data_IF_887371467203
#
_entry.id   IF_887371467203
#
_cell.length_a   1.000
_cell.length_b   1.000
_cell.length_c   1.000
_cell.angle_alpha   90.00
_cell.angle_beta   90.00
_cell.angle_gamma   90.00
#
_symmetry.space_group_name_H-M   'P 1'
#
loop_
_entity.id
_entity.type
_entity.pdbx_description
1 polymer ?
#
# COMPACT_ATOMS: atom_id res chain seq x y z
N UNK A 1 14.08 7.64 -45.73
CA UNK A 1 14.92 6.66 -45.25
C UNK A 1 14.91 6.20 -44.26
N UNK A 2 14.09 6.14 -43.62
CA UNK A 2 14.26 5.23 -42.40
C UNK A 2 14.65 4.26 -41.67
N UNK A 3 15.84 3.87 -41.26
CA UNK A 3 16.74 2.64 -41.17
C UNK A 3 15.61 1.97 -39.48
N UNK A 4 14.93 1.00 -39.79
CA UNK A 4 14.66 0.38 -38.83
C UNK A 4 15.57 -0.43 -38.58
N UNK A 5 16.18 -0.55 -37.12
CA UNK A 5 17.23 -1.09 -36.27
C UNK A 5 16.38 -2.73 -36.57
N UNK A 6 17.08 -3.70 -36.93
CA UNK A 6 17.24 -4.72 -36.72
C UNK A 6 17.21 -4.98 -35.49
N UNK A 7 16.14 -5.35 -34.38
CA UNK A 7 16.11 -6.13 -33.41
C UNK A 7 16.35 -7.66 -33.94
N UNK A 8 17.78 -8.05 -33.10
CA UNK A 8 18.54 -9.27 -32.69
C UNK A 8 17.49 -9.98 -33.05
N UNK A 9 17.89 -11.08 -34.50
CA UNK A 9 17.62 -12.72 -34.68
C UNK A 9 18.31 -13.46 -34.05
N UNK A 10 19.17 -13.38 -32.95
CA UNK A 10 20.22 -13.89 -32.79
C UNK A 10 19.84 -14.30 -31.33
N UNK A 11 18.62 -14.11 -30.48
CA UNK A 11 17.72 -14.67 -29.07
C UNK A 11 16.76 -16.21 -30.02
N UNK A 12 17.41 -17.02 -29.33
CA UNK A 12 16.99 -18.18 -29.43
C UNK A 12 15.33 -18.18 -29.17
N UNK A 13 14.57 -18.71 -30.10
CA UNK A 13 13.46 -18.68 -30.44
C UNK A 13 12.61 -19.69 -28.85
N UNK A 14 13.45 -20.51 -28.76
CA UNK A 14 13.47 -21.81 -27.77
C UNK A 14 14.21 -21.67 -27.11
N UNK A 15 13.98 -21.86 -25.07
CA UNK A 15 14.91 -21.61 -23.51
C UNK A 15 15.43 -22.90 -24.11
N UNK A 16 17.04 -23.50 -24.21
CA UNK A 16 17.59 -24.84 -24.30
C UNK A 16 17.18 -25.50 -22.94
N UNK A 17 16.77 -26.58 -23.52
CA UNK A 17 16.15 -27.85 -22.65
C UNK A 17 17.03 -28.10 -21.20
N UNK A 18 18.39 -27.54 -21.18
CA UNK A 18 18.72 -27.59 -20.37
C UNK A 18 19.03 -26.46 -19.30
N UNK A 19 18.29 -25.38 -19.39
CA UNK A 19 17.68 -24.38 -18.70
C UNK A 19 16.50 -24.53 -17.99
N UNK A 20 15.79 -25.04 -18.61
CA UNK A 20 14.62 -25.96 -18.16
C UNK A 20 14.62 -26.57 -16.90
N UNK A 21 15.54 -27.66 -16.99
CA UNK A 21 15.69 -28.61 -15.92
C UNK A 21 16.33 -27.85 -14.75
N UNK A 22 17.53 -27.03 -14.81
CA UNK A 22 17.65 -26.21 -14.29
C UNK A 22 17.10 -25.58 -13.45
N UNK A 23 16.37 -24.79 -14.14
CA UNK A 23 14.90 -24.30 -13.28
C UNK A 23 13.95 -24.91 -12.52
N UNK A 24 13.48 -26.02 -12.95
CA UNK A 24 12.91 -27.34 -12.30
C UNK A 24 13.79 -27.77 -10.91
N UNK A 25 15.00 -27.89 -10.87
CA UNK A 25 15.69 -28.28 -10.17
C UNK A 25 15.08 -27.22 -9.02
N UNK A 26 15.99 -25.78 -9.26
CA UNK A 26 15.89 -24.73 -8.55
C UNK A 26 14.37 -24.44 -7.56
N UNK A 27 13.69 -24.91 -8.63
CA UNK A 27 11.89 -24.28 -8.03
C UNK A 27 11.65 -25.61 -7.35
N UNK A 28 12.10 -26.87 -7.23
CA UNK A 28 12.22 -27.83 -6.27
C UNK A 28 12.74 -27.82 -5.08
N UNK A 29 13.88 -26.97 -5.14
CA UNK A 29 14.83 -26.62 -3.95
C UNK A 29 13.83 -25.95 -2.96
N UNK A 30 12.95 -24.87 -3.50
CA UNK A 30 12.71 -23.97 -2.91
C UNK A 30 11.10 -23.87 -2.61
N UNK A 31 10.41 -24.84 -3.24
CA UNK A 31 8.50 -25.13 -3.00
C UNK A 31 8.50 -25.04 -1.79
N UNK A 32 9.00 -26.15 -0.56
CA UNK A 32 9.09 -25.71 0.76
C UNK A 32 8.78 -24.85 1.19
N UNK A 33 9.61 -24.06 1.30
CA UNK A 33 10.04 -22.90 1.84
C UNK A 33 8.90 -21.43 1.53
N UNK A 34 8.42 -21.41 -0.27
CA UNK A 34 7.85 -21.01 -0.26
C UNK A 34 6.26 -21.63 0.16
N UNK A 35 5.96 -22.58 0.31
CA UNK A 35 4.63 -23.49 0.86
C UNK A 35 4.57 -23.32 2.38
N UNK A 36 5.77 -23.16 2.83
CA UNK A 36 5.95 -23.19 4.34
C UNK A 36 5.25 -21.50 4.41
N UNK A 37 5.79 -20.73 3.95
CA UNK A 37 5.59 -19.18 4.26
C UNK A 37 3.76 -18.93 3.41
N UNK A 38 3.42 -19.42 2.47
CA UNK A 38 2.19 -18.97 2.10
C UNK A 38 1.41 -19.81 3.08
N UNK A 39 1.71 -20.82 3.67
CA UNK A 39 0.62 -21.40 4.78
C UNK A 39 0.71 -20.34 5.91
N UNK A 40 1.73 -19.63 6.22
CA UNK A 40 2.01 -18.83 7.53
C UNK A 40 1.35 -17.67 7.29
N UNK A 41 1.11 -17.17 5.74
CA UNK A 41 0.47 -15.99 5.27
C UNK A 41 -1.09 -16.14 5.50
N UNK A 42 -1.62 -16.83 4.77
CA UNK A 42 -2.66 -17.32 4.76
C UNK A 42 -3.62 -18.17 5.44
N UNK A 43 -2.94 -18.97 6.37
CA UNK A 43 -3.12 -19.66 7.49
C UNK A 43 -2.97 -19.19 8.87
N UNK A 44 -3.28 -18.08 9.12
CA UNK A 44 -2.54 -17.99 10.54
C UNK A 44 -3.28 -19.06 11.46
N UNK A 45 -2.51 -19.94 12.39
CA UNK A 45 -2.90 -20.67 13.27
C UNK A 45 -3.31 -20.37 14.80
N UNK A 46 -3.49 -19.02 14.63
CA UNK A 46 -3.87 -18.28 16.10
C UNK A 46 -5.76 -18.14 15.69
N UNK A 47 -6.26 -18.21 16.32
CA UNK A 47 -7.78 -17.75 16.30
C UNK A 47 -8.11 -16.42 16.40
N UNK A 48 -7.12 -15.71 15.98
CA UNK A 48 -7.88 -14.14 15.42
C UNK A 48 -6.89 -13.66 14.83
N UNK A 49 -7.76 -13.24 13.49
CA UNK A 49 -7.41 -12.48 12.18
C UNK A 49 -6.57 -11.04 12.94
N UNK A 50 -6.27 -9.97 13.00
CA UNK A 50 -6.70 -8.42 12.94
C UNK A 50 -7.22 -7.86 12.63
N UNK A 51 -8.07 -7.17 13.98
CA UNK A 51 -9.70 -6.47 13.64
C UNK A 51 -9.51 -5.34 12.52
N UNK A 52 -8.46 -4.75 12.41
CA UNK A 52 -8.21 -4.15 11.35
C UNK A 52 -8.91 -4.16 9.97
N UNK A 53 -8.06 -6.10 9.39
CA UNK A 53 -8.63 -6.73 8.75
C UNK A 53 -9.66 -6.83 8.72
N UNK A 54 -10.79 -7.55 9.63
CA UNK A 54 -11.84 -8.56 9.69
C UNK A 54 -13.04 -6.77 9.73
N UNK A 55 -12.22 -5.40 10.14
CA UNK A 55 -13.23 -4.52 9.76
C UNK A 55 -13.32 -3.21 8.07
N UNK A 56 -12.28 -4.05 7.64
CA UNK A 56 -11.99 -3.25 6.14
C UNK A 56 -12.66 -3.98 5.36
N UNK A 57 -12.61 -5.60 5.37
CA UNK A 57 -13.33 -6.38 4.64
C UNK A 57 -15.04 -6.42 4.78
N UNK A 58 -15.24 -6.57 6.35
CA UNK A 58 -16.44 -5.69 6.61
C UNK A 58 -17.37 -4.62 5.65
N UNK A 59 -16.43 -3.63 5.70
CA UNK A 59 -16.40 -2.46 5.17
C UNK A 59 -16.89 -2.73 3.20
N UNK A 60 -16.12 -3.38 3.12
CA UNK A 60 -15.88 -3.59 1.27
C UNK A 60 -17.39 -4.59 1.40
N UNK A 61 -17.74 -5.24 1.84
CA UNK A 61 -19.08 -5.90 1.87
C UNK A 61 -19.74 -5.01 1.89
N UNK A 62 -19.99 -3.63 2.82
CA UNK A 62 -21.59 -3.02 3.18
C UNK A 62 -21.36 -2.35 2.28
N UNK A 63 -20.35 -2.06 1.34
CA UNK A 63 -20.03 -0.63 0.12
C UNK A 63 -20.64 -1.76 -0.57
N UNK A 64 -20.45 -2.76 -0.75
CA UNK A 64 -21.30 -3.34 -2.10
C UNK A 64 -22.60 -3.61 -1.65
N UNK A 65 -23.03 -3.94 -0.63
CA UNK A 65 -24.42 -4.29 0.06
C UNK A 65 -25.43 -2.72 -0.57
N UNK A 66 -24.45 -1.61 -0.37
CA UNK A 66 -25.25 -0.09 -0.08
C UNK A 66 -25.38 0.29 -1.51
N UNK A 67 -24.42 -0.37 -2.41
CA UNK A 67 -24.39 -0.20 -4.35
C UNK A 67 -25.14 -1.25 -5.16
N UNK A 68 -25.79 -2.35 -3.97
CA UNK A 68 -26.55 -3.11 -5.03
C UNK A 68 -25.69 -4.10 -5.43
N UNK A 69 -24.33 -4.33 -5.35
CA UNK A 69 -23.32 -5.27 -6.01
C UNK A 69 -23.40 -6.72 -5.26
N UNK A 70 -24.34 -7.62 -5.99
CA UNK A 70 -24.97 -8.89 -5.09
C UNK A 70 -23.98 -9.89 -5.67
N UNK A 71 -22.76 -10.05 -6.31
CA UNK A 71 -21.93 -10.53 -7.17
C UNK A 71 -20.40 -11.28 -6.17
N UNK A 72 -20.69 -12.00 -5.26
CA UNK A 72 -19.68 -12.63 -4.52
C UNK A 72 -18.12 -12.54 -4.94
N UNK A 73 -17.75 -13.40 -6.24
CA UNK A 73 -16.84 -12.88 -6.80
C UNK A 73 -15.94 -11.56 -7.11
N UNK A 74 -16.88 -10.57 -7.73
CA UNK A 74 -16.31 -9.01 -7.37
C UNK A 74 -15.70 -9.10 -6.15
N UNK A 75 -16.94 -8.97 -5.12
CA UNK A 75 -16.43 -8.76 -3.94
C UNK A 75 -14.84 -9.27 -3.02
N UNK A 76 -15.14 -11.14 -3.26
CA UNK A 76 -13.97 -11.37 -3.73
C UNK A 76 -12.24 -10.62 -4.12
N UNK A 77 -12.36 -10.72 -5.41
CA UNK A 77 -11.53 -9.46 -6.12
C UNK A 77 -11.08 -8.65 -5.41
N UNK A 78 -12.38 -7.74 -5.05
CA UNK A 78 -11.94 -6.27 -4.14
C UNK A 78 -10.66 -6.53 -2.41
N UNK A 79 -11.07 -7.43 -2.22
CA UNK A 79 -10.51 -8.26 -1.28
C UNK A 79 -9.28 -8.99 -1.76
N UNK A 80 -8.76 -9.64 -2.73
CA UNK A 80 -7.64 -9.77 -2.91
C UNK A 80 -6.79 -8.69 -3.45
N UNK A 81 -7.54 -7.73 -4.15
CA UNK A 81 -6.98 -6.52 -4.80
C UNK A 81 -5.96 -5.72 -3.55
N UNK A 82 -6.86 -5.53 -2.29
CA UNK A 82 -6.80 -4.83 -1.39
C UNK A 82 -5.39 -5.18 -0.51
N UNK A 83 -5.47 -6.70 -0.18
CA UNK A 83 -4.89 -7.96 0.81
C UNK A 83 -3.73 -8.28 0.00
N UNK A 84 -3.85 -9.13 -0.79
CA UNK A 84 -3.28 -10.36 -1.43
C UNK A 84 -1.47 -9.38 -2.70
N UNK A 85 -2.75 -8.12 -3.18
CA UNK A 85 -1.99 -7.60 -3.86
C UNK A 85 -1.10 -6.64 -3.83
N UNK A 86 -1.68 -5.65 -3.00
CA UNK A 86 -1.04 -4.33 -2.75
C UNK A 86 -0.50 -4.80 -1.27
N UNK A 87 -0.88 -5.84 -0.59
CA UNK A 87 0.18 -5.87 0.67
C UNK A 87 1.32 -7.07 0.70
N UNK A 88 1.05 -8.26 0.48
CA UNK A 88 1.83 -9.27 0.08
C UNK A 88 2.75 -9.72 -0.77
N UNK A 89 2.23 -9.23 -1.75
CA UNK A 89 2.89 -9.48 -3.37
C UNK A 89 3.66 -8.53 -3.36
N UNK A 90 3.71 -6.99 -2.79
CA UNK A 90 4.45 -5.90 -2.59
C UNK A 90 5.29 -6.18 -1.84
N UNK A 91 5.32 -6.78 -0.50
CA UNK A 91 6.23 -7.26 0.35
C UNK A 91 7.06 -8.25 0.14
N UNK A 92 6.32 -9.56 -0.60
CA UNK A 92 7.69 -10.45 -1.29
C UNK A 92 8.32 -9.66 -2.31
N UNK A 93 7.71 -8.75 -3.00
CA UNK A 93 8.55 -8.13 -3.89
C UNK A 93 9.92 -7.01 -3.62
N UNK A 94 9.74 -6.57 -2.57
CA UNK A 94 10.24 -5.57 -1.28
C UNK A 94 10.75 -6.36 -0.09
N UNK A 95 11.42 -7.25 0.22
CA UNK A 95 11.97 -7.87 1.08
C UNK A 95 12.52 -6.35 2.25
N UNK A 96 13.13 -5.67 1.82
CA UNK A 96 13.60 -5.04 2.45
C UNK A 96 12.78 -3.63 3.19
N UNK A 97 11.51 -3.50 3.09
CA UNK A 97 10.36 -3.15 3.49
C UNK A 97 11.01 -3.72 5.17
N UNK A 98 11.38 -5.09 5.40
CA UNK A 98 10.90 -5.74 6.50
C UNK A 98 12.05 -6.22 7.10
N UNK A 99 13.22 -6.17 6.05
CA UNK A 99 14.36 -7.14 6.59
C UNK A 99 15.55 -6.14 5.75
N UNK A 100 17.13 -6.16 7.21
CA UNK A 100 17.77 -5.14 6.19
C UNK A 100 18.39 -6.42 5.56
N UNK A 101 18.74 -6.95 4.22
CA UNK A 101 19.00 -7.79 2.83
C UNK A 101 19.60 -6.53 2.09
N UNK A 102 20.62 -7.31 1.27
CA UNK A 102 21.02 -6.11 -0.08
C UNK A 102 20.25 -7.05 -1.16
N UNK A 103 20.08 -5.75 -2.12
CA UNK A 103 19.32 -6.28 -2.96
C UNK A 103 20.06 -6.82 -4.20
N UNK A 104 19.64 -7.48 -5.31
CA UNK A 104 20.37 -7.92 -6.65
C UNK A 104 19.61 -8.15 -7.63
N UNK A 105 19.75 -7.95 -8.90
CA UNK A 105 18.74 -8.38 -10.17
C UNK A 105 18.40 -9.86 -10.24
N UNK A 106 18.94 -10.69 -9.60
CA UNK A 106 18.92 -11.93 -9.96
C UNK A 106 17.67 -12.14 -8.47
N UNK A 107 18.02 -11.54 -7.10
CA UNK A 107 16.82 -11.67 -6.32
C UNK A 107 15.36 -11.32 -6.77
N UNK A 108 15.77 -9.80 -7.07
CA UNK A 108 14.25 -9.33 -7.83
C UNK A 108 13.87 -10.27 -9.01
N UNK A 109 14.43 -10.72 -9.88
CA UNK A 109 13.95 -11.63 -10.67
C UNK A 109 13.44 -12.93 -9.89
N UNK A 110 13.56 -13.69 -9.30
CA UNK A 110 12.90 -14.47 -8.80
C UNK A 110 11.83 -14.31 -7.84
N UNK A 111 12.02 -13.55 -6.52
CA UNK A 111 10.91 -12.62 -6.17
C UNK A 111 9.93 -12.47 -6.78
N UNK A 112 10.32 -11.72 -7.94
CA UNK A 112 9.20 -11.45 -8.79
C UNK A 112 8.14 -12.73 -9.41
N UNK A 113 8.79 -13.79 -9.53
CA UNK A 113 8.70 -15.03 -10.35
C UNK A 113 7.67 -15.62 -9.03
N UNK A 114 8.06 -15.19 -7.84
CA UNK A 114 7.27 -16.33 -6.75
C UNK A 114 6.17 -15.29 -6.52
N UNK A 115 5.96 -13.86 -6.35
CA UNK A 115 5.15 -13.15 -6.38
C UNK A 115 4.03 -13.14 -7.43
N UNK A 116 4.63 -13.47 -8.59
CA UNK A 116 3.24 -13.95 -9.66
C UNK A 116 2.80 -15.06 -9.49
N UNK A 117 3.33 -16.21 -8.56
CA UNK A 117 2.70 -17.55 -8.86
C UNK A 117 1.49 -17.14 -7.76
N UNK A 118 1.45 -16.01 -6.57
CA UNK A 118 0.19 -15.80 -5.51
C UNK A 118 -0.60 -14.96 -6.04
N UNK A 119 -0.49 -14.80 -7.58
CA UNK A 119 -1.48 -14.03 -8.47
C UNK A 119 -2.38 -14.81 -9.19
N UNK A 120 -1.56 -16.09 -9.28
CA UNK A 120 -2.04 -17.01 -10.47
C UNK A 120 -3.14 -17.62 -9.39
N UNK A 121 -3.99 -17.85 -10.38
CA UNK A 121 -5.39 -19.19 -9.73
C UNK A 121 -4.61 -20.50 -9.46
N UNK A 122 -4.12 -20.91 -9.12
CA UNK A 122 -3.90 -21.78 -7.56
C UNK A 122 -4.10 -21.49 -6.81
N UNK A 123 -3.83 -20.54 -6.38
CA UNK A 123 -3.89 -19.82 -4.51
C UNK A 123 -5.06 -18.93 -4.52
N UNK A 124 -6.18 -18.89 -5.68
CA UNK A 124 -7.66 -18.42 -5.19
C UNK A 124 -8.27 -19.20 -4.41
N UNK A 125 -8.28 -20.79 -4.63
CA UNK A 125 -8.90 -21.57 -3.36
C UNK A 125 -8.60 -21.13 -1.69
N UNK A 126 -7.18 -20.93 -2.25
CA UNK A 126 -6.51 -20.76 -0.50
C UNK A 126 -7.05 -19.29 -0.03
N UNK A 127 -6.71 -18.20 -0.83
CA UNK A 127 -7.06 -16.66 -0.36
C UNK A 127 -8.79 -16.52 -0.51
N UNK A 128 -9.65 -17.47 -1.16
CA UNK A 128 -11.27 -17.85 -0.93
C UNK A 128 -11.50 -18.29 0.53
N UNK A 129 -10.44 -19.53 0.49
CA UNK A 129 -10.63 -19.44 2.29
C UNK A 129 -10.40 -18.79 3.46
N UNK A 130 -9.35 -17.90 3.11
CA UNK A 130 -8.95 -17.10 4.27
C UNK A 130 -9.85 -15.81 4.07
N UNK A 131 -10.52 -15.54 3.26
CA UNK A 131 -11.93 -14.36 3.64
C UNK A 131 -12.74 -14.82 4.09
N UNK A 132 -13.45 -16.30 3.80
CA UNK A 132 -13.89 -17.07 4.61
C UNK A 132 -14.06 -17.24 6.12
N UNK A 133 -12.94 -17.45 6.64
CA UNK A 133 -12.69 -17.40 8.00
C UNK A 133 -12.60 -16.28 8.32
N UNK A 134 -11.82 -15.49 7.29
CA UNK A 134 -11.92 -13.70 8.36
C UNK A 134 -13.71 -13.19 8.35
N UNK A 135 -14.23 -13.64 7.53
CA UNK A 135 -15.93 -13.21 6.90
C UNK A 135 -16.66 -13.90 8.52
N UNK A 136 -16.15 -15.55 8.98
CA UNK A 136 -16.87 -16.17 10.36
C UNK A 136 -16.31 -15.15 11.86
N UNK A 137 -15.41 -14.53 11.14
CA UNK A 137 -15.32 -14.11 12.97
C UNK A 137 -16.50 -13.16 13.64
N UNK A 138 -16.94 -12.76 14.83
CA UNK A 138 -17.81 -11.94 14.91
C UNK A 138 -17.02 -10.57 14.58
N UNK A 139 -18.15 -9.48 14.10
CA UNK A 139 -17.79 -8.39 13.96
C UNK A 139 -18.06 -7.44 14.94
N UNK A 140 -16.57 -6.62 14.36
CA UNK A 140 -15.75 -5.65 15.69
C UNK A 140 -16.58 -4.77 15.74
N UNK A 141 -16.30 -4.41 17.18
CA UNK A 141 -17.25 -3.09 17.36
C UNK A 141 -16.22 -1.98 17.21
N UNK A 142 -17.67 -0.63 17.00
CA UNK A 142 -16.75 0.82 16.88
C UNK A 142 -15.65 0.60 17.61
N UNK A 143 -16.55 0.75 18.89
CA UNK A 143 -15.07 1.15 20.53
C UNK A 143 -13.86 0.15 20.47
N UNK A 144 -14.16 -0.93 20.44
CA UNK A 144 -12.58 -1.97 20.09
C UNK A 144 -11.83 -1.71 18.92
N UNK A 145 -12.52 -1.38 18.15
CA UNK A 145 -11.41 -0.83 16.74
C UNK A 145 -11.14 0.16 17.00
N UNK A 146 -11.43 1.37 17.16
CA UNK A 146 -10.94 2.91 17.93
C UNK A 146 -10.51 2.40 18.44
N UNK A 147 -10.33 1.43 20.04
CA UNK A 147 -8.90 1.17 20.71
C UNK A 147 -7.79 0.92 20.10
N UNK A 148 -7.95 -0.41 19.61
CA UNK A 148 -6.79 -0.75 18.72
C UNK A 148 -6.15 -0.07 18.07
N UNK A 149 -6.73 0.66 16.88
CA UNK A 149 -6.14 1.90 16.47
C UNK A 149 -5.37 3.53 17.30
N UNK A 150 -5.91 3.77 18.40
CA UNK A 150 -5.21 4.44 19.15
C UNK A 150 -4.00 3.62 19.98
N UNK A 151 -3.92 2.26 20.30
CA UNK A 151 -2.71 1.62 20.81
C UNK A 151 -1.25 1.39 19.24
N UNK A 152 -2.23 1.46 18.61
CA UNK A 152 -1.15 0.95 17.31
C UNK A 152 -0.43 2.85 16.90
N UNK A 153 -1.30 3.95 17.31
CA UNK A 153 -0.65 5.30 17.01
C UNK A 153 -0.36 5.52 18.43
N UNK A 154 -0.40 5.11 19.38
CA UNK A 154 0.91 5.55 20.25
C UNK A 154 1.88 4.71 20.41
N UNK A 155 1.99 3.17 19.93
CA UNK A 155 3.41 2.15 19.80
C UNK A 155 3.75 3.70 18.70
N UNK A 156 3.19 4.25 17.88
CA UNK A 156 3.92 5.10 16.45
C UNK A 156 4.58 6.47 16.75
N UNK A 157 4.08 6.63 18.05
CA UNK A 157 4.10 8.26 18.53
C UNK A 157 5.25 8.62 18.15
N UNK A 158 6.67 8.17 18.73
CA UNK A 158 8.02 8.56 18.85
C UNK A 158 8.24 8.30 17.32
N UNK A 159 8.05 8.12 16.18
CA UNK A 159 8.10 7.95 14.74
C UNK A 159 7.13 8.78 14.04
N UNK A 160 6.42 9.49 14.31
CA UNK A 160 5.27 10.09 13.54
C UNK A 160 5.70 11.63 14.31
N UNK A 161 6.34 12.13 14.77
CA UNK A 161 6.48 13.32 15.42
C UNK A 161 6.91 14.44 14.35
N UNK A 162 7.49 13.75 12.89
CA UNK A 162 8.25 14.39 11.98
C UNK A 162 7.47 15.15 11.37
N UNK A 163 7.14 17.12 11.83
CA UNK A 163 7.24 18.16 11.18
C UNK A 163 7.74 17.76 9.26
N UNK A 164 8.44 17.11 9.07
CA UNK A 164 8.66 17.20 7.63
C UNK A 164 7.55 16.34 6.51
N UNK A 165 6.98 15.50 7.56
CA UNK A 165 5.67 15.23 6.67
C UNK A 165 4.41 16.49 6.08
N UNK A 166 4.09 16.65 7.70
CA UNK A 166 3.25 18.14 7.43
C UNK A 166 3.61 19.56 6.45
N UNK A 167 5.27 19.77 6.43
CA UNK A 167 6.11 20.86 5.27
C UNK A 167 5.53 20.10 4.40
N UNK A 168 5.91 18.80 4.42
CA UNK A 168 5.44 18.34 2.41
C UNK A 168 4.25 18.62 1.45
N UNK A 169 3.44 17.91 2.99
CA UNK A 169 2.20 18.14 2.87
C UNK A 169 1.71 20.06 2.71
N UNK A 170 1.98 20.46 3.10
CA UNK A 170 1.92 22.05 3.25
C UNK A 170 2.31 23.23 1.94
N UNK A 171 3.60 22.15 1.23
CA UNK A 171 3.91 22.44 -0.06
C UNK A 171 3.16 22.23 -0.87
N UNK A 172 2.67 20.71 -0.91
CA UNK A 172 1.82 20.54 -1.89
C UNK A 172 0.24 21.57 -2.07
N UNK A 173 -0.23 21.85 -0.51
CA UNK A 173 -1.38 22.52 -0.34
C UNK A 173 -1.49 23.94 -0.87
N UNK A 174 0.21 24.28 -0.93
CA UNK A 174 0.47 25.50 -1.50
C UNK A 174 0.52 25.83 -2.78
N UNK A 175 0.50 24.60 -3.49
CA UNK A 175 0.63 24.90 -5.26
C UNK A 175 -0.33 24.49 -5.67
N UNK A 176 -1.75 23.84 -4.91
CA UNK A 176 -2.87 23.52 -4.95
C UNK A 176 -4.45 24.75 -4.68
N UNK A 177 -3.67 25.74 -3.77
CA UNK A 177 -4.13 26.26 -2.55
C UNK A 177 -5.53 26.49 -2.75
N UNK A 178 -5.63 27.08 -4.25
CA UNK A 178 -6.93 28.10 -4.87
C UNK A 178 -8.15 27.42 -5.50
N UNK A 179 -7.83 26.22 -5.90
CA UNK A 179 -8.83 25.39 -6.24
C UNK A 179 -8.96 24.52 -5.16
N UNK A 180 -8.40 24.25 -3.61
CA UNK A 180 -8.68 23.94 -2.92
C UNK A 180 -9.89 24.66 -1.82
N UNK A 181 -9.12 25.67 -1.80
CA UNK A 181 -10.26 26.71 -1.47
C UNK A 181 -12.06 27.04 -2.30
N UNK A 182 -11.40 26.61 -3.58
CA UNK A 182 -12.70 26.79 -4.28
C UNK A 182 -13.95 25.54 -4.00
N UNK A 183 -13.17 24.48 -4.46
CA UNK A 183 -13.95 22.99 -3.88
C UNK A 183 -14.56 23.28 -2.15
N UNK A 184 -13.58 23.84 -1.30
CA UNK A 184 -14.47 24.26 -0.24
C UNK A 184 -15.52 24.61 0.13
N UNK A 185 -15.12 25.81 -1.02
CA UNK A 185 -16.59 26.77 -0.91
C UNK A 185 -17.62 26.66 -1.44
N UNK A 186 -17.74 25.48 -2.47
CA UNK A 186 -18.94 24.69 -3.04
C UNK A 186 -19.87 23.99 -2.14
N UNK A 187 -18.89 23.66 -0.79
CA UNK A 187 -19.87 22.81 0.04
C UNK A 187 -20.04 23.72 1.16
N UNK A 188 -21.29 23.47 1.22
CA UNK A 188 -22.15 24.22 2.78
C UNK A 188 -21.68 24.08 3.79
N UNK A 189 -21.07 22.45 4.27
CA UNK A 189 -20.80 21.90 5.28
C UNK A 189 -19.82 22.85 5.60
N UNK A 190 -18.97 22.76 4.59
CA UNK A 190 -17.35 23.30 4.94
C UNK A 190 -17.32 24.98 4.83
N UNK A 191 -18.54 25.59 3.86
CA UNK A 191 -18.69 26.82 4.39
C UNK A 191 -19.18 27.48 5.85
N UNK A 192 -19.30 26.49 6.23
CA UNK A 192 -20.41 26.85 7.41
C UNK A 192 -19.48 26.69 8.65
N UNK A 193 -18.52 25.65 8.63
CA UNK A 193 -17.10 25.63 9.39
C UNK A 193 -16.07 26.09 9.19
N UNK A 194 -15.97 27.28 8.11
CA UNK A 194 -15.40 28.42 8.02
C UNK A 194 -13.95 28.09 7.28
N UNK A 195 -14.35 26.57 6.62
CA UNK A 195 -12.62 25.78 6.45
C UNK A 195 -11.73 26.56 5.32
N UNK A 196 -12.76 27.31 4.37
CA UNK A 196 -12.32 27.53 2.98
C UNK A 196 -11.30 28.88 3.71
N UNK A 197 -11.57 29.66 4.51
CA UNK A 197 -11.31 30.45 5.14
C UNK A 197 -9.97 30.70 6.20
N UNK A 198 -9.57 29.54 6.86
CA UNK A 198 -8.71 29.08 7.38
C UNK A 198 -7.77 28.23 6.69
N UNK A 199 -8.00 27.53 5.75
CA UNK A 199 -6.87 27.06 4.54
C UNK A 199 -6.50 28.42 4.32
N UNK A 200 -7.14 29.39 3.51
CA UNK A 200 -6.21 30.18 2.67
C UNK A 200 -5.56 31.26 4.39
N UNK A 201 -5.50 30.92 5.22
CA UNK A 201 -4.85 31.81 6.15
C UNK A 201 -3.80 31.18 6.95
N UNK A 202 -3.97 29.74 7.10
CA UNK A 202 -2.59 28.79 6.61
C UNK A 202 -1.79 28.94 5.53
N UNK A 203 -2.57 28.79 4.37
CA UNK A 203 -1.55 29.41 2.97
C UNK A 203 -0.98 30.69 3.19
N UNK A 204 -1.94 31.48 3.76
CA UNK A 204 -0.79 33.18 3.94
C UNK A 204 0.27 33.33 4.98
N UNK A 205 -0.26 32.89 6.16
CA UNK A 205 0.87 32.94 7.38
C UNK A 205 1.81 32.07 6.93
N UNK A 206 2.06 31.66 5.96
CA UNK A 206 3.00 30.20 5.33
C UNK A 206 4.02 30.71 4.78
N UNK A 207 3.80 32.28 3.69
CA UNK A 207 4.19 33.19 2.71
C UNK A 207 5.39 33.91 3.26
N UNK A 208 5.23 34.40 4.53
CA UNK A 208 6.10 35.12 5.41
C UNK A 208 7.66 34.66 5.34
N UNK A 209 8.69 35.46 4.49
CA UNK A 209 9.94 34.99 4.48
C UNK A 209 10.41 34.88 5.80
N UNK A 210 11.37 33.94 6.52
CA UNK A 210 12.05 33.68 7.48
C UNK A 210 13.40 34.82 6.63
N UNK A 211 13.21 36.08 6.65
CA UNK A 211 13.95 37.07 6.09
C UNK A 211 14.42 38.46 6.75
N UNK A 212 13.72 37.52 8.16
CA UNK A 212 14.33 38.97 9.75
C UNK A 212 15.43 38.40 10.60
N UNK A 213 16.05 37.25 10.24
CA UNK A 213 17.03 36.70 10.86
C UNK A 213 18.58 37.04 10.51
N UNK A 214 18.57 37.65 9.06
CA UNK A 214 19.79 37.61 8.42
C UNK A 214 20.10 39.26 8.15
N UNK A 215 19.29 40.36 8.50
CA UNK A 215 19.36 41.56 8.49
C UNK A 215 19.92 42.31 9.64
N UNK A 216 20.63 41.98 10.58
CA UNK A 216 20.99 42.46 11.71
C UNK A 216 22.79 41.67 12.42
N UNK A 217 23.10 42.03 11.81
CA UNK A 217 24.70 42.14 11.66
C UNK A 217 25.02 42.79 10.68
N UNK A 218 24.62 44.22 11.08
CA UNK A 218 25.57 45.43 10.25
C UNK A 218 27.02 45.31 10.95
N UNK A 219 27.98 44.98 9.85
CA UNK A 219 29.68 45.44 10.07
C UNK A 219 29.74 46.51 10.59
N UNK A 220 29.76 46.95 12.09
CA UNK A 220 29.98 48.39 12.33
C UNK A 220 31.76 47.80 13.14
N UNK A 221 32.78 48.65 11.91
CA UNK A 221 34.41 49.03 12.23
C UNK A 221 35.06 48.78 13.56
#
# INVERSE_FOLDING_TARGET
MEKKKKIDESIPKSIPEVYLTRLLTSKGTVQKYIEDFLESVLFLESCSYPPILKRVFDLLEEEAARNGVSDHQLTQQWKSNLYILRVWVHLIKNPKILLDVSESISQDGNLSVIAQTLEVARLRPLSSDLFRRIRRQPPVCEEVFVESLNDVANDLRDCTRSTVALSELLTWVRGNGVRLVEVLSADDVCTSQRLPSRLSQVINLSLDPTDHIYSTILDDA
#
